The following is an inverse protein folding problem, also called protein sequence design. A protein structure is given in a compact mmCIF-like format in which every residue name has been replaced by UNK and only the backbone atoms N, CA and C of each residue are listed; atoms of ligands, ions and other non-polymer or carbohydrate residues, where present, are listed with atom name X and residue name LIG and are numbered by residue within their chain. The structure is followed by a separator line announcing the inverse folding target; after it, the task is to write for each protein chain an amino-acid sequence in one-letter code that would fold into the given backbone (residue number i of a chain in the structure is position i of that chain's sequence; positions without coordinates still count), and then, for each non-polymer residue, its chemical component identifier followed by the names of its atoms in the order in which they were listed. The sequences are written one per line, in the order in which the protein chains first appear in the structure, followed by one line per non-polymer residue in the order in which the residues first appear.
data_IF_769602680682
#
_entry.id   IF_769602680682
#
_cell.length_a   1.000
_cell.length_b   1.000
_cell.length_c   1.000
_cell.angle_alpha   90.00
_cell.angle_beta   90.00
_cell.angle_gamma   90.00
#
_symmetry.space_group_name_H-M   'P 1'
#
loop_
_entity.id
_entity.type
_entity.pdbx_description
1 polymer ?
#
# COMPACT_ATOMS: atom_id res chain seq x y z
N UNK A 1 -12.34 -18.83 -6.20
CA UNK A 1 -11.84 -17.66 -4.54
C UNK A 1 -12.60 -16.50 -5.67
N UNK A 2 -12.70 -15.62 -4.29
CA UNK A 2 -13.44 -13.98 -4.73
C UNK A 2 -12.25 -13.13 -4.23
N UNK A 3 -11.91 -12.52 -5.26
CA UNK A 3 -11.06 -11.26 -5.24
C UNK A 3 -10.59 -10.65 -4.04
N UNK A 4 -11.82 -10.22 -3.52
CA UNK A 4 -11.24 -10.02 -1.71
C UNK A 4 -10.85 -10.95 -0.88
N UNK A 5 -11.47 -12.10 -1.31
CA UNK A 5 -10.28 -13.02 -0.27
C UNK A 5 -9.11 -13.51 -0.54
N UNK A 6 -8.66 -13.26 -2.03
CA UNK A 6 -7.64 -13.18 -2.30
C UNK A 6 -6.80 -12.53 -1.94
N UNK A 7 -7.28 -11.05 -1.92
CA UNK A 7 -6.87 -9.65 -1.32
C UNK A 7 -6.39 -9.98 0.24
N UNK A 8 -7.60 -10.61 0.88
CA UNK A 8 -7.49 -10.57 2.48
C UNK A 8 -6.67 -11.60 2.88
N UNK A 9 -6.36 -12.94 1.79
CA UNK A 9 -5.39 -14.12 2.51
C UNK A 9 -3.58 -13.21 2.19
N UNK A 10 -3.71 -11.91 0.84
CA UNK A 10 -2.77 -11.59 0.83
C UNK A 10 -2.01 -10.48 1.76
N UNK A 11 -2.93 -9.93 2.67
CA UNK A 11 -3.42 -8.46 3.04
C UNK A 11 -2.39 -9.51 5.02
N UNK A 12 -2.54 -10.80 5.11
CA UNK A 12 -2.55 -11.29 6.10
C UNK A 12 -1.40 -11.63 6.22
N UNK A 13 -0.73 -12.47 4.73
CA UNK A 13 1.02 -12.26 4.74
C UNK A 13 1.51 -11.25 5.05
N UNK A 14 1.94 -10.04 4.49
CA UNK A 14 2.19 -8.78 4.56
C UNK A 14 2.29 -8.15 5.85
N UNK A 15 1.38 -8.47 6.23
CA UNK A 15 1.29 -7.88 8.34
C UNK A 15 2.31 -9.07 9.03
N UNK A 16 2.32 -10.16 8.34
CA UNK A 16 3.08 -11.29 9.11
C UNK A 16 4.32 -11.35 8.95
N UNK A 17 5.06 -10.50 7.19
CA UNK A 17 6.35 -10.58 6.55
C UNK A 17 7.80 -10.29 7.11
N UNK A 18 8.13 -11.64 7.22
CA UNK A 18 9.27 -10.95 7.71
C UNK A 18 10.85 -10.89 7.00
N UNK A 19 10.56 -10.78 5.56
CA UNK A 19 11.39 -10.61 4.10
C UNK A 19 12.62 -10.01 4.13
N UNK A 20 12.37 -8.80 5.23
CA UNK A 20 13.59 -8.09 5.33
C UNK A 20 13.84 -7.23 6.65
N UNK A 21 14.93 -6.75 6.29
CA UNK A 21 14.86 -5.61 8.26
C UNK A 21 14.36 -4.85 8.59
N UNK A 22 13.52 -4.53 7.58
CA UNK A 22 12.36 -3.68 8.04
C UNK A 22 11.13 -3.91 8.56
N UNK A 23 10.91 -5.09 8.69
CA UNK A 23 10.04 -5.94 9.43
C UNK A 23 10.60 -5.95 11.49
N UNK A 24 11.96 -5.68 11.44
CA UNK A 24 12.18 -5.16 12.87
C UNK A 24 12.17 -4.06 13.46
N UNK A 25 11.41 -3.17 12.18
CA UNK A 25 11.88 -1.70 12.94
C UNK A 25 10.22 -0.90 12.80
N UNK A 26 9.54 -1.74 11.88
CA UNK A 26 8.22 -1.11 11.26
C UNK A 26 7.45 -1.09 13.00
N UNK A 27 6.14 -0.27 12.98
CA UNK A 27 5.02 -0.81 14.22
C UNK A 27 4.05 -1.61 13.50
N UNK A 28 4.31 -1.27 11.76
CA UNK A 28 2.79 -1.82 11.24
C UNK A 28 3.45 -1.72 9.76
N UNK A 29 2.91 -3.05 9.21
CA UNK A 29 3.16 -3.36 7.75
C UNK A 29 1.58 -3.16 7.22
N UNK A 30 1.91 -2.05 6.08
CA UNK A 30 0.53 -1.83 5.68
C UNK A 30 0.38 -2.21 4.54
N UNK A 31 -0.71 -3.47 4.03
CA UNK A 31 -1.09 -3.71 2.78
C UNK A 31 -1.95 -2.75 1.91
N UNK A 32 -2.32 -3.23 1.06
CA UNK A 32 -3.22 -2.05 0.29
C UNK A 32 -4.54 -2.43 0.54
N UNK A 33 -4.87 -1.28 0.47
CA UNK A 33 -6.88 -1.51 0.68
C UNK A 33 -7.59 -0.65 -0.46
N UNK A 34 -9.09 -0.47 -0.28
CA UNK A 34 -9.86 0.07 -1.26
C UNK A 34 -10.79 -1.18 -1.84
N UNK A 35 -11.37 -0.52 -3.51
CA UNK A 35 -11.94 -1.85 -4.06
C UNK A 35 -11.02 -2.77 -4.81
N UNK A 36 -11.36 -3.90 -4.63
CA UNK A 36 -10.99 -5.07 -5.39
C UNK A 36 -11.18 -5.15 -7.14
N UNK A 37 -12.21 -4.47 -7.45
CA UNK A 37 -13.02 -4.14 -8.68
C UNK A 37 -12.61 -2.47 -9.13
N UNK A 38 -11.36 -1.59 -8.53
CA UNK A 38 -10.87 -0.58 -8.65
C UNK A 38 -10.28 -0.85 -10.02
N UNK A 39 -10.60 0.62 -10.88
CA UNK A 39 -10.19 0.81 -12.68
C UNK A 39 -8.69 1.82 -12.09
N UNK A 40 -8.78 2.60 -10.97
CA UNK A 40 -7.60 3.69 -10.92
C UNK A 40 -7.27 2.68 -9.41
N UNK A 41 -5.61 2.21 -9.89
CA UNK A 41 -4.59 1.84 -8.78
C UNK A 41 -3.35 2.77 -8.51
N UNK A 42 -3.43 3.42 -7.01
CA UNK A 42 -2.18 4.07 -6.36
C UNK A 42 -1.39 3.62 -6.35
N UNK A 43 0.23 4.19 -6.15
CA UNK A 43 1.14 3.16 -5.77
C UNK A 43 1.73 4.72 -4.94
N UNK A 44 2.58 4.33 -4.00
CA UNK A 44 3.20 5.44 -3.51
C UNK A 44 4.32 4.64 -2.95
N UNK A 45 5.46 5.53 -2.59
CA UNK A 45 6.54 4.61 -2.20
C UNK A 45 6.62 3.11 -1.08
N UNK A 46 5.99 4.59 0.17
CA UNK A 46 6.37 3.56 1.53
C UNK A 46 5.80 4.39 2.38
N UNK A 47 4.89 3.39 3.46
CA UNK A 47 4.18 4.11 4.70
C UNK A 47 4.80 5.18 5.39
N UNK A 48 4.67 6.45 5.71
CA UNK A 48 5.34 7.69 6.25
C UNK A 48 5.17 7.13 8.06
N UNK A 49 5.50 8.08 8.52
CA UNK A 49 5.52 7.99 10.08
C UNK A 49 4.00 7.84 11.13
N UNK A 50 3.28 8.41 10.36
CA UNK A 50 1.83 8.57 10.75
C UNK A 50 1.19 7.24 10.60
N UNK A 51 1.25 6.93 9.21
CA UNK A 51 0.76 5.51 9.02
C UNK A 51 1.63 4.45 9.40
N UNK A 52 2.56 4.44 9.56
CA UNK A 52 3.10 3.26 10.12
C UNK A 52 2.72 3.45 11.89
N UNK A 53 2.62 4.12 12.85
CA UNK A 53 1.88 4.45 13.93
C UNK A 53 1.31 3.92 14.01
N UNK A 54 -0.16 4.16 13.10
CA UNK A 54 -1.28 4.15 13.27
C UNK A 54 -1.72 3.07 12.62
N UNK A 55 -1.23 2.29 11.79
CA UNK A 55 -1.86 0.88 11.12
C UNK A 55 -2.96 1.38 9.76
N UNK A 56 -2.40 2.39 9.43
CA UNK A 56 -3.47 3.04 8.17
C UNK A 56 -3.19 3.70 7.09
N UNK A 57 -3.34 3.71 5.81
CA UNK A 57 -2.92 4.41 4.59
C UNK A 57 -3.03 6.09 4.62
N UNK A 58 -1.62 6.93 4.17
CA UNK A 58 -2.38 8.05 3.67
C UNK A 58 -3.38 9.21 4.71
N UNK A 59 -2.66 9.37 6.18
CA UNK A 59 -2.79 10.07 7.00
C UNK A 59 -2.09 11.10 7.21
N UNK A 60 -0.53 11.30 6.22
CA UNK A 60 0.11 12.51 6.59
C UNK A 60 -0.76 13.69 5.83
N UNK A 61 0.44 14.52 5.94
CA UNK A 61 0.60 15.64 4.65
C UNK A 61 -0.36 15.72 3.17
N UNK A 62 0.87 14.38 2.41
CA UNK A 62 0.39 13.88 1.28
C UNK A 62 -0.92 13.23 1.12
N UNK A 63 -1.15 12.73 2.03
CA UNK A 63 -2.87 12.06 1.82
C UNK A 63 -4.12 13.21 2.20
N UNK A 64 -3.42 14.33 2.98
CA UNK A 64 -4.63 15.71 2.69
C UNK A 64 -4.21 15.86 1.43
N UNK A 65 -3.56 15.93 0.40
CA UNK A 65 -3.41 16.63 -0.51
C UNK A 65 -4.03 15.79 -1.50
N UNK A 66 -3.67 14.45 -1.30
CA UNK A 66 -4.60 13.13 -2.48
C UNK A 66 -6.39 13.90 -2.16
N UNK A 67 -6.26 14.02 -1.37
CA UNK A 67 -8.13 13.86 -0.74
C UNK A 67 -8.53 15.03 -1.35
N UNK A 68 -7.62 16.28 -1.52
CA UNK A 68 -7.97 16.87 -2.18
C UNK A 68 -8.18 17.30 -3.80
N UNK A 69 -7.51 16.33 -4.12
CA UNK A 69 -7.28 16.14 -5.63
C UNK A 69 -8.07 14.48 -6.06
N UNK A 70 -8.44 13.56 -5.32
CA UNK A 70 -9.68 13.04 -5.53
C UNK A 70 -10.96 13.79 -5.52
N UNK A 71 -10.69 14.69 -4.34
CA UNK A 71 -12.26 15.78 -4.44
C UNK A 71 -12.31 16.50 -5.82
N UNK A 72 -11.89 16.84 -6.12
CA UNK A 72 -11.42 18.00 -7.16
C UNK A 72 -11.79 17.13 -8.71
N UNK A 73 -11.17 15.82 -8.32
CA UNK A 73 -11.68 15.18 -9.14
C UNK A 73 -12.66 14.23 -9.66
N UNK A 74 -14.10 14.62 -8.27
CA UNK A 74 -15.05 13.91 -8.51
C UNK A 74 -14.57 12.63 -8.01
N UNK A 75 -13.73 11.89 -7.76
CA UNK A 75 -13.31 10.38 -7.80
C UNK A 75 -13.46 9.80 -5.73
N UNK A 76 -14.47 8.90 -5.77
CA UNK A 76 -14.19 8.87 -4.18
C UNK A 76 -13.07 7.75 -3.46
N UNK A 77 -12.72 7.60 -2.79
CA UNK A 77 -11.74 6.45 -2.46
C UNK A 77 -11.98 5.10 -2.32
N UNK A 78 -13.29 5.38 -1.79
CA UNK A 78 -14.20 3.30 -2.18
C UNK A 78 -14.11 3.04 -3.79
N UNK A 79 -14.08 4.03 -4.41
CA UNK A 79 -13.85 3.45 -6.27
C UNK A 79 -12.37 2.98 -6.29
N UNK A 80 -11.25 3.72 -5.44
CA UNK A 80 -9.75 3.37 -6.25
C UNK A 80 -9.49 2.17 -4.94
N UNK A 81 -8.08 1.66 -5.46
CA UNK A 81 -7.43 0.98 -5.17
C UNK A 81 -6.11 1.46 -4.45
N UNK A 82 -5.79 1.56 -3.11
CA UNK A 82 -4.31 2.36 -3.04
C UNK A 82 -3.35 1.01 -2.03
N UNK A 83 -2.34 1.68 -2.33
CA UNK A 83 -1.20 0.79 -2.06
C UNK A 83 0.39 1.57 -1.62
N UNK A 84 1.45 0.30 -1.42
CA UNK A 84 2.86 1.11 -1.10
C UNK A 84 3.16 0.04 -2.21
N UNK A 85 4.52 0.62 -2.72
CA UNK A 85 5.72 -0.25 -3.07
C UNK A 85 6.46 -0.87 -2.52
N UNK A 86 6.89 -0.42 -0.99
CA UNK A 86 7.15 -0.85 -0.19
C UNK A 86 5.94 -0.88 1.03
N UNK A 87 5.93 -2.42 1.59
CA UNK A 87 4.85 -2.62 3.00
C UNK A 87 5.19 -1.89 3.92
N UNK A 88 6.36 -1.37 4.85
CA UNK A 88 6.90 -1.13 6.27
C UNK A 88 7.34 0.39 5.76
N UNK A 89 7.81 0.85 7.26
CA UNK A 89 8.07 2.37 6.84
C UNK A 89 9.74 1.97 6.83
N UNK A 90 9.91 3.32 6.15
CA UNK A 90 11.37 3.57 5.40
C UNK A 90 11.86 4.53 6.73
N UNK A 91 13.03 4.12 7.83
CA UNK A 91 14.04 4.57 8.32
C UNK A 91 14.33 6.34 8.19
N UNK A 92 13.62 7.10 8.87
CA UNK A 92 14.16 8.36 8.28
C UNK A 92 13.48 8.92 7.10
N UNK A 93 12.45 8.21 6.71
CA UNK A 93 11.60 8.31 5.13
C UNK A 93 12.69 8.53 3.86
N UNK A 94 13.66 7.83 3.71
CA UNK A 94 14.88 7.51 2.89
C UNK A 94 14.22 6.66 1.85
N UNK A 95 15.24 6.84 0.47
CA UNK A 95 14.18 6.16 -0.29
C UNK A 95 14.76 4.48 0.05
N UNK A 96 13.48 3.74 -0.51
CA UNK A 96 14.15 2.01 -0.58
C UNK A 96 15.19 1.75 -1.28
N UNK A 97 15.64 0.89 -0.68
CA UNK A 97 17.03 -0.14 -0.79
C UNK A 97 16.60 -0.67 -2.26
N UNK A 98 17.66 -1.39 -3.07
CA UNK A 98 16.99 -2.48 -3.77
C UNK A 98 16.81 -3.90 -2.85
N UNK A 99 17.60 -4.26 -1.93
CA UNK A 99 17.01 -5.76 -1.20
C UNK A 99 16.06 -5.54 -0.89
N UNK A 100 15.47 -4.41 -0.23
CA UNK A 100 13.89 -3.84 0.53
C UNK A 100 12.87 -4.11 -0.86
N UNK A 101 13.25 -3.65 -2.13
CA UNK A 101 12.28 -3.65 -3.30
C UNK A 101 12.09 -5.06 -3.90
N UNK A 102 13.41 -5.95 -3.99
CA UNK A 102 13.45 -7.64 -4.15
C UNK A 102 12.95 -7.83 -3.23
N UNK A 103 12.67 -8.21 -2.00
CA UNK A 103 11.74 -8.66 -1.08
C UNK A 103 10.06 -8.53 -1.23
N UNK A 104 9.87 -7.55 -1.68
CA UNK A 104 8.83 -6.25 -1.28
C UNK A 104 7.66 -6.85 -2.58
N UNK A 105 8.32 -6.30 -3.57
CA UNK A 105 7.73 -6.00 -4.92
C UNK A 105 6.78 -6.92 -5.21
N UNK A 106 6.86 -8.26 -4.96
CA UNK A 106 6.25 -9.12 -5.46
C UNK A 106 4.87 -9.57 -4.57
N UNK A 107 4.29 -8.82 -3.32
CA UNK A 107 3.15 -8.44 -2.55
C UNK A 107 2.21 -7.29 -3.94
N UNK A 108 2.99 -6.39 -4.27
CA UNK A 108 2.40 -5.21 -5.29
C UNK A 108 1.79 -6.13 -6.93
N UNK A 109 2.80 -6.99 -7.07
CA UNK A 109 2.70 -7.66 -8.36
C UNK A 109 0.98 -7.95 -8.54
N UNK A 110 0.96 -8.99 -6.87
CA UNK A 110 -0.05 -9.94 -6.73
C UNK A 110 -1.21 -9.02 -6.14
N UNK A 111 -1.14 -8.06 -5.72
CA UNK A 111 -2.26 -6.87 -5.75
C UNK A 111 -2.78 -6.46 -7.40
N UNK A 112 -1.69 -5.99 -8.01
CA UNK A 112 -2.44 -5.70 -9.35
C UNK A 112 -2.70 -7.13 -10.31
N UNK A 113 -1.84 -8.05 -10.37
CA UNK A 113 -2.53 -9.11 -10.68
C UNK A 113 -3.74 -9.95 -10.55
N UNK A 114 -3.98 -9.32 -9.04
CA UNK A 114 -5.75 -9.47 -8.34
C UNK A 114 -6.56 -9.10 -9.03
N UNK A 115 -6.49 -7.21 -8.96
CA UNK A 115 -7.23 -6.01 -9.59
C UNK A 115 -7.26 -5.95 -10.67
N UNK A 116 -6.39 -6.24 -11.74
CA UNK A 116 -6.31 -5.88 -13.11
C UNK A 116 -6.97 -4.62 -13.00
N UNK A 117 -5.98 -3.68 -12.74
CA UNK A 117 -7.00 -2.18 -13.03
C UNK A 117 -6.57 -1.49 -14.03
N UNK A 118 -7.61 -0.76 -14.93
CA UNK A 118 -7.25 0.29 -15.99
C UNK A 118 -5.83 1.25 -16.17
N UNK A 119 -5.68 2.02 -14.69
CA UNK A 119 -4.66 2.36 -14.71
C UNK A 119 -3.97 2.83 -13.38
N UNK A 120 -2.72 2.28 -13.79
CA UNK A 120 -1.75 2.95 -12.41
C UNK A 120 -1.30 4.16 -12.42
#
# INVERSE_FOLDING_TARGET
MDKKQQLDQLNTQIQTCQRCKLADTRNHALPGEGNPNARLFLIAQAPGEVEDNKGNMFLGPSGKVLDKLLSAAGISRDEIYMTNLIKCHLPKNRKPKHDEIEACHQYLDQEINSIKPAFL
#
